data_IF_597762599633
#
_entry.id   IF_597762599633
#
_cell.length_a   1.000
_cell.length_b   1.000
_cell.length_c   1.000
_cell.angle_alpha   90.00
_cell.angle_beta   90.00
_cell.angle_gamma   90.00
#
_symmetry.space_group_name_H-M   'P 1'
#
loop_
_entity.id
_entity.type
_entity.pdbx_description
1 polymer ?
#
# COMPACT_ATOMS: atom_id res chain seq x y z
N UNK A 1 2.04 -14.08 31.01
CA UNK A 1 1.57 -14.49 29.59
C UNK A 1 2.53 -15.47 29.24
N UNK A 2 1.65 -16.31 28.31
CA UNK A 2 3.18 -17.53 28.02
C UNK A 2 3.72 -16.97 26.55
N UNK A 3 5.31 -17.69 26.56
CA UNK A 3 5.96 -17.11 25.94
C UNK A 3 5.53 -17.52 24.20
N UNK A 4 5.64 -16.70 23.96
CA UNK A 4 4.99 -17.07 22.69
C UNK A 4 6.81 -17.43 21.36
N UNK A 5 7.11 -18.35 21.31
CA UNK A 5 7.98 -19.01 19.89
C UNK A 5 8.11 -18.36 18.73
N UNK A 6 9.26 -18.46 17.85
CA UNK A 6 9.24 -17.73 16.95
C UNK A 6 8.32 -18.65 16.05
N UNK A 7 8.44 -19.82 16.32
CA UNK A 7 7.62 -20.80 15.09
C UNK A 7 6.76 -20.76 15.42
N UNK A 8 5.87 -19.88 16.43
CA UNK A 8 4.44 -19.67 16.67
C UNK A 8 4.18 -18.56 15.61
N UNK A 9 4.90 -17.61 15.88
CA UNK A 9 4.63 -16.59 15.02
C UNK A 9 4.99 -16.19 13.29
N UNK A 10 5.90 -16.82 13.02
CA UNK A 10 6.35 -16.94 11.45
C UNK A 10 5.15 -17.60 10.35
N UNK A 11 4.41 -18.12 10.44
CA UNK A 11 2.89 -18.11 9.78
C UNK A 11 2.48 -17.01 9.78
N UNK A 12 2.14 -16.88 11.06
CA UNK A 12 1.05 -15.25 11.00
C UNK A 12 1.59 -14.17 10.34
N UNK A 13 2.99 -14.01 10.62
CA UNK A 13 3.67 -12.93 9.90
C UNK A 13 3.67 -13.05 8.63
N UNK A 14 3.90 -14.35 7.81
CA UNK A 14 4.27 -14.35 6.87
C UNK A 14 2.90 -13.82 6.36
N UNK A 15 1.81 -14.19 6.41
CA UNK A 15 0.61 -14.01 5.93
C UNK A 15 0.12 -12.49 6.14
N UNK A 16 0.54 -12.17 7.28
CA UNK A 16 0.55 -10.47 7.38
C UNK A 16 1.45 -9.50 6.32
N UNK A 17 2.53 -10.22 5.74
CA UNK A 17 3.46 -9.42 4.96
C UNK A 17 2.97 -9.63 3.44
N UNK A 18 2.09 -10.57 3.19
CA UNK A 18 1.21 -11.34 2.18
C UNK A 18 0.22 -10.40 1.65
N UNK A 19 -0.83 -9.96 3.02
CA UNK A 19 -1.62 -9.32 2.73
C UNK A 19 -1.05 -7.86 2.20
N UNK A 20 -0.09 -7.41 2.78
CA UNK A 20 0.07 -5.96 2.45
C UNK A 20 0.66 -5.83 1.27
N UNK A 21 1.34 -6.75 0.56
CA UNK A 21 1.85 -6.66 -0.45
C UNK A 21 0.58 -7.14 -1.56
N UNK A 22 -0.71 -7.41 -1.22
CA UNK A 22 -2.09 -8.03 -1.97
C UNK A 22 -2.53 -6.04 -1.68
N UNK A 23 -2.00 -5.66 -0.84
CA UNK A 23 -3.03 -4.05 -0.83
C UNK A 23 -1.98 -3.16 -1.53
N UNK A 24 -0.31 -3.19 -1.82
CA UNK A 24 0.36 -2.24 -2.42
C UNK A 24 0.46 -2.44 -3.82
N UNK A 25 -0.36 -3.84 -4.08
CA UNK A 25 -0.65 -4.33 -5.80
C UNK A 25 -1.70 -3.26 -6.04
N UNK A 26 -2.84 -3.65 -5.12
CA UNK A 26 -4.35 -3.23 -5.55
C UNK A 26 -4.05 -1.50 -5.51
N UNK A 27 -3.39 -1.07 -4.37
CA UNK A 27 -3.28 0.57 -4.66
C UNK A 27 -2.33 1.26 -5.65
N UNK A 28 -1.10 0.29 -6.00
CA UNK A 28 -0.91 0.61 -7.72
C UNK A 28 -1.90 0.74 -9.14
N UNK A 29 -2.44 -0.15 -8.91
CA UNK A 29 -3.45 -0.65 -9.88
C UNK A 29 -4.99 0.93 -9.94
N UNK A 30 -5.47 1.00 -8.72
CA UNK A 30 -6.06 2.51 -8.38
C UNK A 30 -5.35 3.54 -8.72
N UNK A 31 -3.91 4.06 -8.23
CA UNK A 31 -3.20 5.15 -8.98
C UNK A 31 -3.62 4.82 -10.59
N UNK A 32 -3.02 3.74 -11.40
CA UNK A 32 -3.54 3.60 -12.88
C UNK A 32 -4.28 4.04 -13.21
N UNK A 33 -5.56 3.51 -12.74
CA UNK A 33 -6.75 4.22 -13.07
C UNK A 33 -7.14 5.29 -12.77
N UNK A 34 -7.02 5.77 -11.78
CA UNK A 34 -6.91 7.47 -11.19
C UNK A 34 -6.25 8.19 -12.40
N UNK A 35 -4.74 8.08 -13.07
CA UNK A 35 -3.80 8.87 -13.77
C UNK A 35 -4.23 8.75 -15.36
N UNK A 36 -5.83 7.88 -15.94
CA UNK A 36 -6.55 7.84 -16.96
C UNK A 36 -7.83 8.43 -16.85
N UNK A 37 -7.92 9.26 -15.98
CA UNK A 37 -9.76 9.73 -15.92
C UNK A 37 -9.28 11.10 -16.26
N UNK A 38 -10.47 11.68 -17.21
CA UNK A 38 -10.44 12.78 -18.16
C UNK A 38 -10.83 13.67 -16.67
N UNK A 39 -10.60 15.36 -16.30
CA UNK A 39 -10.26 15.54 -15.32
C UNK A 39 -11.44 16.70 -15.57
N UNK A 40 -11.86 17.01 -17.43
CA UNK A 40 -13.21 17.77 -17.81
C UNK A 40 -14.35 17.13 -17.78
N UNK A 41 -14.47 15.26 -17.75
CA UNK A 41 -15.79 14.85 -17.17
C UNK A 41 -15.80 14.61 -15.75
N UNK A 42 -14.88 14.86 -14.82
CA UNK A 42 -14.83 14.81 -13.35
C UNK A 42 -15.68 15.86 -12.44
N UNK A 43 -15.87 16.66 -13.86
CA UNK A 43 -16.81 18.44 -13.35
C UNK A 43 -18.14 18.17 -13.65
N UNK A 44 -18.65 18.27 -12.14
CA UNK A 44 -19.50 17.66 -11.39
C UNK A 44 -20.94 18.90 -11.62
N UNK A 45 -20.41 20.32 -11.74
CA UNK A 45 -21.35 21.35 -12.45
C UNK A 45 -20.47 22.42 -12.28
N UNK A 46 -21.15 23.19 -14.16
CA UNK A 46 -20.60 24.23 -14.11
C UNK A 46 -21.11 25.77 -13.28
N UNK A 47 -20.00 25.75 -12.20
CA UNK A 47 -20.19 26.67 -11.43
C UNK A 47 -19.02 26.69 -10.17
N UNK A 48 -18.60 25.26 -10.00
CA UNK A 48 -17.69 25.46 -8.95
C UNK A 48 -15.89 26.19 -9.50
N UNK A 49 -16.00 26.52 -8.54
CA UNK A 49 -14.55 27.60 -8.41
C UNK A 49 -13.62 26.42 -8.13
N UNK A 50 -13.91 25.05 -7.56
CA UNK A 50 -12.77 23.99 -7.66
C UNK A 50 -12.10 23.30 -8.86
N UNK A 51 -10.63 23.48 -8.98
CA UNK A 51 -10.25 23.01 -10.05
C UNK A 51 -10.20 21.24 -9.89
N UNK A 52 -10.94 20.74 -11.06
CA UNK A 52 -10.82 19.46 -10.63
C UNK A 52 -9.11 18.79 -11.47
N UNK A 53 -8.45 19.78 -11.58
CA UNK A 53 -6.86 19.74 -12.10
C UNK A 53 -6.23 19.12 -11.00
N UNK A 54 -6.69 20.32 -10.37
CA UNK A 54 -5.95 20.38 -8.76
C UNK A 54 -5.69 19.37 -8.25
N UNK A 55 -6.86 19.14 -7.72
CA UNK A 55 -7.57 17.88 -6.81
C UNK A 55 -7.21 16.87 -7.54
N UNK A 56 -7.21 16.38 -9.10
CA UNK A 56 -6.79 14.85 -9.47
C UNK A 56 -5.18 14.80 -9.40
N UNK A 57 -4.78 16.38 -9.52
CA UNK A 57 -2.79 15.64 -9.37
C UNK A 57 -2.52 15.90 -8.38
N UNK A 58 -2.98 16.17 -6.69
CA UNK A 58 -3.11 16.36 -5.51
C UNK A 58 -3.31 14.40 -4.86
N UNK A 59 -4.44 14.08 -5.56
CA UNK A 59 -4.54 12.72 -5.49
C UNK A 59 -4.05 11.46 -5.71
N UNK A 60 -3.29 11.81 -7.20
CA UNK A 60 -2.30 11.17 -7.57
C UNK A 60 -1.42 11.19 -6.93
N UNK A 61 -0.69 12.41 -6.40
CA UNK A 61 0.81 12.49 -5.23
C UNK A 61 -0.06 11.78 -3.81
N UNK A 62 -0.74 11.68 -3.57
CA UNK A 62 -1.06 11.47 -2.65
C UNK A 62 -1.00 10.08 -2.71
N UNK A 63 -1.79 8.95 -3.83
CA UNK A 63 -1.45 7.71 -4.03
C UNK A 63 0.00 7.15 -4.35
N UNK A 64 0.48 8.43 -5.30
CA UNK A 64 1.71 7.63 -5.69
C UNK A 64 2.69 7.34 -3.86
N UNK A 65 2.65 8.91 -3.43
CA UNK A 65 3.32 8.60 -2.24
C UNK A 65 3.40 7.58 -0.85
N UNK A 66 1.49 6.69 -0.69
CA UNK A 66 0.97 6.06 0.02
C UNK A 66 1.54 4.53 -1.06
N UNK A 67 1.51 4.77 -2.29
CA UNK A 67 2.27 3.31 -2.38
C UNK A 67 3.81 3.10 -2.29
N UNK A 68 4.23 4.38 -2.51
CA UNK A 68 5.97 3.92 -2.17
C UNK A 68 6.36 3.57 -0.56
N UNK A 69 5.68 4.34 0.01
CA UNK A 69 5.76 4.52 1.58
C UNK A 69 5.14 2.74 2.01
N UNK A 70 4.35 2.34 1.07
CA UNK A 70 3.63 0.79 1.65
C UNK A 70 4.40 -0.15 0.87
N UNK A 71 5.53 -0.43 -0.12
CA UNK A 71 6.38 -0.52 -0.87
C UNK A 71 7.77 -0.70 0.02
N UNK A 72 8.18 0.28 0.57
CA UNK A 72 8.89 0.25 1.56
C UNK A 72 8.81 -0.41 2.72
N UNK A 73 7.65 -0.15 3.77
CA UNK A 73 7.60 -0.93 4.69
C UNK A 73 7.41 -2.58 4.47
N UNK A 74 6.73 -3.00 3.31
CA UNK A 74 7.02 -4.00 2.81
C UNK A 74 8.17 -4.94 2.47
N UNK A 75 8.63 -4.54 2.07
CA UNK A 75 10.25 -4.45 2.07
C UNK A 75 10.94 -4.92 3.51
N UNK A 76 10.97 -4.33 4.24
CA UNK A 76 11.35 -4.31 5.83
C UNK A 76 10.52 -5.40 6.40
N UNK A 77 9.66 -5.79 6.25
CA UNK A 77 8.78 -6.72 6.89
C UNK A 77 9.29 -7.34 6.20
N UNK A 78 9.43 -8.32 5.02
CA UNK A 78 9.98 -9.20 4.27
C UNK A 78 11.09 -9.33 4.53
N UNK A 79 12.02 -8.91 5.58
CA UNK A 79 13.65 -9.01 5.83
C UNK A 79 13.36 -9.42 7.33
N UNK A 80 12.40 -8.57 7.90
CA UNK A 80 11.92 -9.04 9.46
C UNK A 80 11.73 -10.56 9.54
N UNK A 81 10.82 -10.67 8.39
CA UNK A 81 9.95 -12.27 8.18
C UNK A 81 11.32 -13.42 7.76
N UNK A 82 12.24 -13.04 7.21
CA UNK A 82 13.39 -13.64 6.72
C UNK A 82 14.41 -13.91 7.69
N UNK A 83 14.50 -12.77 8.68
CA UNK A 83 15.18 -13.44 10.53
C UNK A 83 14.18 -13.55 10.77
N UNK A 84 13.30 -13.70 11.08
CA UNK A 84 12.18 -14.83 12.22
C UNK A 84 12.37 -16.07 11.45
N UNK A 85 12.37 -16.29 10.82
CA UNK A 85 12.65 -17.13 9.91
C UNK A 85 13.99 -18.55 9.97
N UNK A 86 14.59 -17.54 10.20
CA UNK A 86 16.24 -18.27 10.93
C UNK A 86 16.28 -18.37 12.49
N UNK A 87 15.25 -17.55 13.34
CA UNK A 87 15.26 -18.04 14.19
C UNK A 87 14.32 -19.10 14.54
N UNK A 88 13.26 -20.10 14.12
CA UNK A 88 12.50 -20.78 13.73
C UNK A 88 13.14 -21.68 13.56
N UNK A 89 13.95 -21.79 12.44
CA UNK A 89 14.64 -22.74 12.39
C UNK A 89 15.88 -23.28 12.91
N UNK A 90 16.40 -22.76 13.45
CA UNK A 90 17.69 -22.52 14.63
C UNK A 90 17.20 -23.67 15.85
#
# INVERSE_FOLDING_TARGET
>A
MPSVRPQDLYPEFGNFVSDLRTHSERLAFIRLDVETWNPDELRADTGSGWSSDETLVSLIDDLDRAESTLRAATANLESAWAALGRLASD
#
